data_IF_683560124812
#
_entry.id   IF_683560124812
#
_cell.length_a   1.000
_cell.length_b   1.000
_cell.length_c   1.000
_cell.angle_alpha   90.00
_cell.angle_beta   90.00
_cell.angle_gamma   90.00
#
_symmetry.space_group_name_H-M   'P 1'
#
loop_
_entity.id
_entity.type
_entity.pdbx_description
1 polymer ?
#
# COMPACT_ATOMS: atom_id res chain seq x y z
N UNK A 1 53.04 -38.50 -111.07
CA UNK A 1 51.85 -38.40 -109.64
C UNK A 1 52.31 -38.62 -108.13
N UNK A 2 52.32 -37.77 -107.46
CA UNK A 2 53.16 -37.32 -106.21
C UNK A 2 52.60 -38.01 -104.65
N UNK A 3 53.60 -38.70 -104.42
CA UNK A 3 53.45 -39.03 -103.26
C UNK A 3 53.47 -38.19 -102.06
N UNK A 4 52.65 -37.41 -101.46
CA UNK A 4 53.10 -35.83 -100.57
C UNK A 4 53.29 -36.78 -99.00
N UNK A 5 54.70 -36.62 -98.73
CA UNK A 5 54.79 -37.21 -97.45
C UNK A 5 54.06 -36.58 -96.18
N UNK A 6 53.85 -37.11 -95.07
CA UNK A 6 53.11 -36.52 -93.94
C UNK A 6 53.77 -36.76 -92.78
N UNK A 7 54.91 -36.01 -92.16
CA UNK A 7 55.88 -35.70 -91.31
C UNK A 7 54.84 -35.96 -90.21
N UNK A 8 54.37 -36.80 -89.33
CA UNK A 8 53.44 -36.32 -87.73
C UNK A 8 54.51 -35.91 -87.04
N UNK A 9 54.00 -34.26 -86.89
CA UNK A 9 55.09 -33.64 -85.52
C UNK A 9 54.37 -34.32 -84.00
N UNK A 10 55.56 -34.54 -83.51
CA UNK A 10 55.73 -34.84 -81.78
C UNK A 10 54.76 -33.43 -81.18
N UNK A 11 54.21 -33.81 -80.22
CA UNK A 11 53.70 -32.74 -79.16
C UNK A 11 54.09 -33.69 -77.81
N UNK A 12 54.77 -33.44 -77.31
CA UNK A 12 54.84 -33.93 -75.75
C UNK A 12 53.63 -33.12 -74.54
N UNK A 13 53.18 -34.05 -74.25
CA UNK A 13 52.18 -33.29 -73.10
C UNK A 13 52.58 -33.35 -71.87
N UNK A 14 52.76 -31.57 -71.58
CA UNK A 14 53.87 -31.47 -70.49
C UNK A 14 52.34 -30.70 -69.37
N UNK A 15 51.33 -31.23 -68.96
CA UNK A 15 50.59 -30.18 -67.76
C UNK A 15 49.52 -30.66 -66.74
N UNK A 16 50.44 -31.09 -66.00
CA UNK A 16 49.91 -31.40 -64.85
C UNK A 16 50.22 -31.95 -63.63
N UNK A 17 51.16 -31.09 -62.57
CA UNK A 17 51.49 -30.61 -61.35
C UNK A 17 51.14 -29.34 -61.09
N UNK A 18 50.78 -28.75 -59.85
CA UNK A 18 50.43 -27.22 -59.38
C UNK A 18 48.78 -26.86 -59.05
N UNK A 19 47.98 -27.86 -59.39
CA UNK A 19 46.59 -27.99 -58.62
C UNK A 19 46.67 -27.87 -56.87
N UNK A 20 47.82 -28.31 -55.88
CA UNK A 20 47.31 -29.03 -54.77
C UNK A 20 48.09 -27.77 -54.01
N UNK A 21 49.04 -26.95 -54.42
CA UNK A 21 49.63 -26.07 -53.49
C UNK A 21 48.66 -24.69 -53.47
N UNK A 22 47.96 -23.95 -54.50
CA UNK A 22 47.34 -23.08 -54.14
C UNK A 22 45.68 -22.83 -53.23
N UNK A 23 45.72 -24.08 -53.09
CA UNK A 23 44.53 -24.48 -51.95
C UNK A 23 44.82 -24.47 -50.81
N UNK A 24 45.68 -24.41 -50.19
CA UNK A 24 45.96 -24.63 -48.94
C UNK A 24 46.42 -22.97 -48.49
N UNK A 25 46.93 -21.94 -49.34
CA UNK A 25 46.67 -20.99 -48.76
C UNK A 25 45.55 -20.19 -49.01
N UNK A 26 44.58 -20.41 -49.80
CA UNK A 26 43.14 -19.70 -49.76
C UNK A 26 42.27 -20.57 -48.60
N UNK A 27 42.54 -21.41 -48.01
CA UNK A 27 41.69 -22.09 -46.90
C UNK A 27 42.38 -21.55 -45.55
N UNK A 28 43.53 -20.96 -45.50
CA UNK A 28 43.92 -20.52 -44.24
C UNK A 28 43.86 -19.02 -44.07
N UNK A 29 43.84 -18.05 -45.27
CA UNK A 29 43.26 -17.15 -45.31
C UNK A 29 41.63 -16.40 -44.25
N UNK A 30 40.91 -17.76 -44.62
CA UNK A 30 39.30 -17.33 -44.14
C UNK A 30 39.33 -18.31 -43.19
N UNK A 31 40.23 -19.14 -42.43
CA UNK A 31 39.35 -19.12 -41.38
C UNK A 31 39.98 -18.21 -39.81
N UNK A 32 40.26 -16.62 -39.90
CA UNK A 32 40.59 -16.22 -39.06
C UNK A 32 39.80 -14.82 -39.12
N UNK A 33 38.70 -14.81 -39.63
CA UNK A 33 37.92 -13.74 -39.50
C UNK A 33 36.14 -13.77 -38.49
N UNK A 34 36.42 -15.46 -38.15
CA UNK A 34 35.24 -15.85 -37.44
C UNK A 34 35.11 -16.31 -35.89
N UNK A 35 35.75 -15.18 -34.96
CA UNK A 35 35.56 -15.66 -33.68
C UNK A 35 35.99 -14.49 -32.71
N UNK A 36 35.37 -13.42 -33.17
CA UNK A 36 35.49 -11.97 -32.52
C UNK A 36 34.14 -11.73 -31.93
N UNK A 37 32.94 -12.93 -32.13
CA UNK A 37 31.76 -12.18 -31.57
C UNK A 37 30.99 -13.34 -30.42
N UNK A 38 31.85 -13.93 -29.84
CA UNK A 38 31.74 -14.90 -28.79
C UNK A 38 32.13 -13.77 -27.45
N UNK A 39 32.90 -12.92 -27.89
CA UNK A 39 33.79 -11.88 -26.95
C UNK A 39 32.52 -11.22 -26.55
N UNK A 40 31.82 -10.47 -27.72
CA UNK A 40 30.77 -9.10 -27.76
C UNK A 40 29.66 -10.14 -26.69
N UNK A 41 29.05 -11.24 -27.15
CA UNK A 41 27.81 -11.43 -26.26
C UNK A 41 28.10 -11.57 -24.77
N UNK A 42 29.31 -12.21 -24.70
CA UNK A 42 29.80 -12.02 -22.85
C UNK A 42 29.96 -11.23 -22.45
N UNK A 43 30.22 -10.00 -22.97
CA UNK A 43 30.43 -8.33 -22.21
C UNK A 43 28.94 -7.77 -22.61
N UNK A 44 28.36 -8.46 -23.24
CA UNK A 44 26.87 -7.66 -23.53
C UNK A 44 26.23 -8.27 -22.24
N UNK A 45 26.36 -9.95 -21.66
CA UNK A 45 25.62 -10.30 -20.88
C UNK A 45 26.21 -9.65 -19.44
N UNK A 46 27.41 -9.41 -19.09
CA UNK A 46 28.05 -8.76 -18.15
C UNK A 46 27.60 -7.46 -17.78
N UNK A 47 27.54 -7.09 -19.33
CA UNK A 47 26.73 -5.35 -18.93
C UNK A 47 25.26 -5.41 -17.97
N UNK A 48 24.29 -6.42 -18.84
CA UNK A 48 22.98 -6.70 -18.84
C UNK A 48 22.98 -7.37 -16.72
N UNK A 49 23.82 -8.35 -16.51
CA UNK A 49 24.20 -8.41 -15.34
C UNK A 49 24.39 -7.06 -14.04
N UNK A 50 25.27 -6.25 -14.74
CA UNK A 50 25.46 -5.05 -14.20
C UNK A 50 24.34 -4.10 -13.86
N UNK A 51 23.65 -4.02 -15.02
CA UNK A 51 22.53 -2.94 -15.33
C UNK A 51 21.51 -3.54 -14.45
N UNK A 52 21.04 -5.10 -14.22
CA UNK A 52 20.16 -5.58 -13.23
C UNK A 52 20.46 -5.20 -11.87
N UNK A 53 21.65 -5.53 -11.38
CA UNK A 53 22.25 -5.33 -9.66
C UNK A 53 21.80 -3.71 -9.97
N UNK A 54 22.17 -2.96 -10.42
CA UNK A 54 21.96 -1.74 -10.37
C UNK A 54 20.41 -1.29 -10.37
N UNK A 55 19.88 -1.58 -10.65
CA UNK A 55 18.03 -1.54 -11.10
C UNK A 55 17.47 -2.11 -9.90
N UNK A 56 18.21 -3.71 -9.06
CA UNK A 56 17.58 -4.25 -7.87
C UNK A 56 18.20 -3.01 -6.43
N UNK A 57 19.37 -2.91 -6.19
CA UNK A 57 19.88 -1.70 -5.28
C UNK A 57 19.07 -0.40 -5.39
N UNK A 58 19.14 0.49 -6.42
CA UNK A 58 17.75 1.09 -6.34
C UNK A 58 16.59 0.85 -5.95
N UNK A 59 16.06 0.08 -6.47
CA UNK A 59 14.69 -0.60 -5.91
C UNK A 59 14.60 -0.67 -4.28
N UNK A 60 16.02 -1.49 -3.83
CA UNK A 60 15.98 -1.78 -2.36
C UNK A 60 15.94 -0.69 -1.81
N UNK A 61 16.36 0.57 -2.22
CA UNK A 61 17.13 2.14 -1.32
C UNK A 61 15.14 2.30 -1.44
N UNK A 62 14.95 2.84 -2.43
CA UNK A 62 13.44 3.23 -2.42
C UNK A 62 12.26 2.62 -1.61
N UNK A 63 12.64 1.14 -1.52
CA UNK A 63 11.67 0.30 -0.93
C UNK A 63 11.97 0.91 0.63
N UNK A 64 13.65 0.76 1.02
CA UNK A 64 13.39 1.26 2.61
C UNK A 64 13.21 2.64 3.01
N UNK A 65 13.41 3.58 2.23
CA UNK A 65 12.69 5.05 1.87
C UNK A 65 11.38 4.86 2.61
N UNK A 66 10.74 4.09 2.03
CA UNK A 66 9.30 3.88 2.28
C UNK A 66 8.67 3.21 3.62
N UNK A 67 9.35 2.07 3.82
CA UNK A 67 9.54 1.52 5.05
C UNK A 67 9.85 3.36 6.06
N UNK A 68 10.76 3.82 6.00
CA UNK A 68 11.10 5.02 7.16
C UNK A 68 10.00 5.96 6.95
N UNK A 69 9.11 6.30 5.67
CA UNK A 69 7.97 6.91 5.81
C UNK A 69 6.58 6.38 6.77
N UNK A 70 6.51 5.06 6.30
CA UNK A 70 5.42 4.33 6.76
C UNK A 70 5.42 4.40 8.90
N UNK A 71 7.12 4.03 8.91
CA UNK A 71 7.56 4.13 10.10
C UNK A 71 7.09 5.58 11.18
N UNK A 72 7.64 6.62 10.62
CA UNK A 72 7.26 7.88 11.42
C UNK A 72 5.95 8.23 11.02
N UNK A 73 4.95 7.41 9.80
CA UNK A 73 2.99 7.65 10.59
C UNK A 73 2.80 6.73 11.38
N UNK A 74 2.99 5.74 11.76
CA UNK A 74 2.79 4.68 12.92
C UNK A 74 3.28 5.30 14.44
N UNK A 75 4.44 5.69 14.21
CA UNK A 75 5.07 7.12 15.56
C UNK A 75 3.71 7.97 15.58
N UNK A 76 3.21 8.78 14.57
CA UNK A 76 2.50 9.67 14.55
C UNK A 76 0.91 9.18 14.78
N UNK A 77 0.39 8.27 14.42
CA UNK A 77 -0.36 7.75 14.81
C UNK A 77 -0.49 6.87 16.45
N UNK A 78 0.44 6.51 16.78
CA UNK A 78 0.65 6.30 18.90
C UNK A 78 0.60 7.52 19.16
N UNK A 79 1.16 8.72 18.56
CA UNK A 79 1.41 9.73 19.44
C UNK A 79 -0.31 10.02 19.76
N UNK A 80 -0.97 10.56 18.51
CA UNK A 80 -2.45 10.77 18.45
C UNK A 80 -3.21 9.69 19.54
N UNK A 81 -2.62 8.78 19.33
CA UNK A 81 -3.78 7.53 20.28
C UNK A 81 -3.61 7.89 21.68
N UNK A 82 -2.34 8.36 22.33
CA UNK A 82 -1.45 8.95 23.58
C UNK A 82 -2.68 9.83 23.90
N UNK A 83 -2.78 10.85 23.17
CA UNK A 83 -3.77 11.88 23.06
C UNK A 83 -4.51 11.55 23.36
N UNK A 84 -5.68 11.23 22.57
CA UNK A 84 -7.26 10.58 22.67
C UNK A 84 -6.85 9.66 23.98
N UNK A 85 -6.32 8.90 24.89
CA UNK A 85 -6.33 8.12 26.16
C UNK A 85 -6.02 9.24 27.11
N UNK A 86 -5.16 10.08 26.96
CA UNK A 86 -4.99 11.12 28.16
C UNK A 86 -6.10 11.80 28.23
N UNK A 87 -6.98 12.32 27.04
CA UNK A 87 -8.07 13.08 27.30
C UNK A 87 -8.93 12.59 27.85
N UNK A 88 -9.36 11.35 27.16
CA UNK A 88 -10.23 10.41 28.00
C UNK A 88 -10.41 10.31 29.30
N UNK A 89 -9.02 9.96 30.19
CA UNK A 89 -8.35 10.00 31.22
C UNK A 89 -9.14 11.27 31.75
N UNK A 90 -8.78 12.73 31.63
CA UNK A 90 -8.98 13.86 31.84
C UNK A 90 -10.20 13.81 31.84
N UNK A 91 -10.70 13.66 30.89
CA UNK A 91 -12.87 13.49 30.49
C UNK A 91 -13.26 13.16 32.08
N UNK A 92 -12.76 11.67 32.20
CA UNK A 92 -13.49 10.75 33.15
C UNK A 92 -13.27 11.10 34.79
N UNK A 93 -11.97 12.06 34.78
CA UNK A 93 -11.61 12.38 36.11
C UNK A 93 -12.40 13.71 36.55
N UNK A 94 -12.86 14.78 35.38
CA UNK A 94 -13.22 15.33 35.75
C UNK A 94 -14.88 15.26 36.03
N UNK A 95 -15.50 14.53 35.03
CA UNK A 95 -16.83 13.68 35.39
C UNK A 95 -16.58 13.18 36.84
N UNK A 96 -15.37 12.43 37.28
CA UNK A 96 -16.00 12.04 39.16
C UNK A 96 -15.70 13.22 39.77
N UNK A 97 -14.57 14.86 39.41
CA UNK A 97 -15.11 15.53 40.52
C UNK A 97 -16.33 16.47 40.01
N UNK A 98 -16.59 16.05 39.48
CA UNK A 98 -18.20 17.05 39.17
C UNK A 98 -19.20 16.11 40.02
N UNK A 99 -19.46 14.82 39.95
CA UNK A 99 -20.38 13.88 41.15
C UNK A 99 -19.83 13.50 41.82
N UNK A 100 -18.60 14.16 42.56
CA UNK A 100 -17.95 14.20 43.71
C UNK A 100 -18.84 15.91 44.42
N UNK A 101 -18.69 16.43 43.53
CA UNK A 101 -19.13 17.99 44.17
C UNK A 101 -20.53 18.34 43.94
N UNK A 102 -21.49 17.52 42.87
CA UNK A 102 -22.73 17.19 42.93
C UNK A 102 -23.04 16.57 43.74
N UNK A 103 -22.55 15.44 45.00
CA UNK A 103 -22.50 14.25 45.56
C UNK A 103 -23.31 15.42 46.33
N UNK A 104 -24.64 14.09 47.29
CA UNK A 104 -26.05 14.77 47.96
C UNK A 104 -24.88 15.55 49.53
N UNK A 105 -23.79 14.09 49.75
CA UNK A 105 -23.20 14.79 50.98
C UNK A 105 -22.44 15.99 51.31
N UNK A 106 -21.68 16.39 49.87
CA UNK A 106 -21.21 17.67 49.90
C UNK A 106 -21.87 18.69 49.72
N UNK A 107 -23.16 18.85 48.76
CA UNK A 107 -24.37 19.84 48.90
C UNK A 107 -24.98 19.85 50.34
N UNK A 108 -25.55 18.84 51.11
CA UNK A 108 -25.61 19.19 52.60
C UNK A 108 -24.98 19.69 53.63
N UNK A 109 -23.39 18.96 53.47
CA UNK A 109 -22.27 19.71 54.54
C UNK A 109 -22.44 20.75 53.89
N UNK A 110 -22.51 21.82 52.54
CA UNK A 110 -22.43 22.82 52.72
C UNK A 110 -23.70 23.84 53.25
N UNK A 111 -24.61 23.11 52.82
CA UNK A 111 -26.16 23.77 52.86
C UNK A 111 -26.37 23.52 54.94
N UNK A 112 -25.62 22.68 55.51
CA UNK A 112 -25.41 22.54 56.84
C UNK A 112 -24.45 23.76 57.51
N UNK A 113 -23.72 23.47 57.25
CA UNK A 113 -22.40 24.20 57.46
C UNK A 113 -22.13 26.01 57.46
N UNK A 114 -22.19 26.16 55.97
CA UNK A 114 -21.44 27.12 55.11
C UNK A 114 -23.34 28.18 55.45
N UNK A 115 -24.34 27.12 55.03
CA UNK A 115 -25.38 28.45 54.75
C UNK A 115 -27.09 28.20 56.45
N UNK A 116 -26.03 27.14 57.39
CA UNK A 116 -26.58 27.42 58.04
C UNK A 116 -28.37 26.41 58.19
N UNK A 117 -28.38 25.90 56.88
CA UNK A 117 -29.82 25.20 56.64
C UNK A 117 -30.23 24.18 57.81
N UNK A 118 -31.22 24.00 58.56
CA UNK A 118 -31.54 22.80 59.08
C UNK A 118 -32.52 21.85 58.17
N UNK A 119 -32.09 20.48 58.58
CA UNK A 119 -32.98 19.67 58.24
C UNK A 119 -34.05 19.45 58.22
N UNK A 120 -35.78 19.98 57.36
CA UNK A 120 -36.79 19.62 58.24
C UNK A 120 -37.55 18.55 58.45
N UNK A 121 -38.41 18.69 59.50
CA UNK A 121 -38.53 17.71 60.25
C UNK A 121 -39.63 16.99 59.72
N UNK A 122 -40.48 18.11 58.81
CA UNK A 122 -41.76 17.48 58.40
C UNK A 122 -42.15 17.84 56.57
N UNK A 123 -42.20 16.95 55.75
CA UNK A 123 -41.93 17.06 54.33
C UNK A 123 -43.44 16.95 54.23
N UNK A 124 -43.73 18.80 53.67
CA UNK A 124 -45.27 18.45 53.35
C UNK A 124 -45.50 18.89 51.52
N UNK A 125 -45.68 17.86 50.65
CA UNK A 125 -46.07 17.89 49.20
C UNK A 125 -46.83 18.89 48.95
N UNK A 126 -46.83 20.15 48.07
CA UNK A 126 -47.35 21.08 47.74
C UNK A 126 -47.46 20.22 46.18
N UNK A 127 -48.57 20.21 45.74
CA UNK A 127 -48.20 19.40 44.17
C UNK A 127 -48.90 20.73 43.67
N UNK A 128 -48.06 21.39 42.98
CA UNK A 128 -48.17 22.38 41.98
C UNK A 128 -48.67 21.94 41.18
N UNK A 129 -50.45 22.36 40.67
CA UNK A 129 -51.06 21.97 39.76
C UNK A 129 -50.24 22.25 38.35
N UNK A 130 -50.45 20.78 37.61
CA UNK A 130 -49.25 20.82 36.43
C UNK A 130 -50.18 21.66 35.57
N UNK A 131 -49.79 23.38 35.65
CA UNK A 131 -49.49 23.73 34.33
C UNK A 131 -48.72 23.93 33.44
N UNK A 132 -49.84 23.02 32.64
CA UNK A 132 -48.69 22.35 30.89
C UNK A 132 -47.74 23.53 30.77
N UNK A 133 -46.64 22.92 31.04
CA UNK A 133 -45.38 23.58 30.07
C UNK A 133 -45.51 22.77 28.80
N UNK A 134 -46.30 23.12 27.97
CA UNK A 134 -46.42 22.62 26.72
C UNK A 134 -44.90 23.21 26.12
N UNK A 135 -44.20 22.63 25.32
CA UNK A 135 -42.90 22.71 24.43
C UNK A 135 -41.74 22.95 25.49
N UNK A 136 -41.62 21.83 26.58
CA UNK A 136 -40.02 21.30 26.20
C UNK A 136 -39.99 20.01 25.98
N UNK A 137 -39.59 19.68 24.50
CA UNK A 137 -39.15 18.60 23.36
C UNK A 137 -38.22 18.48 23.67
N UNK A 138 -37.69 17.80 25.24
CA UNK A 138 -36.55 16.92 24.90
C UNK A 138 -36.80 15.35 23.71
N UNK A 139 -36.59 15.91 22.85
CA UNK A 139 -36.34 15.11 21.76
C UNK A 139 -34.82 14.14 22.13
N UNK A 140 -34.68 12.99 22.57
CA UNK A 140 -33.22 12.49 22.57
C UNK A 140 -32.87 12.80 20.91
N UNK A 141 -32.52 13.91 20.78
CA UNK A 141 -31.37 13.98 19.30
C UNK A 141 -30.22 13.30 20.05
N UNK A 142 -30.19 11.78 20.47
CA UNK A 142 -29.09 10.94 19.61
C UNK A 142 -28.51 11.76 18.27
N UNK A 143 -28.12 12.71 18.27
CA UNK A 143 -27.48 13.21 17.68
C UNK A 143 -26.13 12.28 16.63
N UNK A 144 -26.56 11.83 16.25
CA UNK A 144 -26.30 10.87 14.77
C UNK A 144 -25.46 12.03 13.71
N UNK A 145 -24.60 12.45 14.45
CA UNK A 145 -24.22 13.47 13.51
C UNK A 145 -22.99 12.32 12.75
N UNK A 146 -23.54 11.66 11.86
CA UNK A 146 -22.88 11.10 10.73
C UNK A 146 -22.40 12.49 10.64
N UNK A 147 -21.67 12.62 10.62
CA UNK A 147 -20.40 13.91 9.57
C UNK A 147 -21.21 13.75 8.30
N UNK A 148 -21.57 14.88 7.41
CA UNK A 148 -22.35 14.69 6.15
C UNK A 148 -20.64 14.97 5.39
N UNK A 149 -19.30 14.19 5.60
CA UNK A 149 -18.41 14.32 4.84
C UNK A 149 -18.96 13.75 3.78
N UNK A 150 -18.26 14.60 2.90
CA UNK A 150 -18.74 14.76 0.88
C UNK A 150 -17.69 13.34 1.14
N UNK A 151 -18.82 11.72 0.89
CA UNK A 151 -18.39 11.22 0.53
C UNK A 151 -17.94 11.63 -0.96
N UNK A 152 -16.61 11.07 -1.31
CA UNK A 152 -16.43 11.19 -3.11
C UNK A 152 -16.95 9.98 -3.43
N UNK A 153 -17.63 9.85 -4.92
CA UNK A 153 -17.71 9.47 -5.78
C UNK A 153 -17.57 7.87 -5.66
N UNK A 154 -15.73 7.59 -4.89
CA UNK A 154 -15.63 6.27 -4.85
C UNK A 154 -16.09 5.60 -3.82
N UNK A 155 -16.27 6.15 -2.56
CA UNK A 155 -16.34 5.49 -0.86
C UNK A 155 -18.02 5.10 -1.46
N UNK A 156 -19.02 5.87 -2.09
CA UNK A 156 -20.49 5.28 -2.51
C UNK A 156 -20.10 4.00 -2.97
N UNK A 157 -19.58 3.43 -4.13
CA UNK A 157 -19.18 2.19 -4.70
C UNK A 157 -18.91 1.07 -3.79
N UNK A 158 -18.11 1.76 -2.59
CA UNK A 158 -17.33 0.71 -1.73
C UNK A 158 -18.81 0.46 -0.43
N UNK A 159 -19.54 1.20 -0.31
CA UNK A 159 -20.71 1.13 0.86
C UNK A 159 -21.39 0.05 0.23
N UNK A 160 -21.69 0.16 -1.24
CA UNK A 160 -22.84 -0.50 -2.54
C UNK A 160 -22.17 -1.77 -2.00
N UNK A 161 -20.98 -2.34 -2.13
CA UNK A 161 -20.36 -3.50 -2.33
C UNK A 161 -19.92 -4.01 -0.92
N UNK A 162 -19.92 -3.53 0.07
CA UNK A 162 -19.88 -3.82 1.28
C UNK A 162 -21.24 -4.21 1.87
N UNK A 163 -22.56 -3.73 1.64
CA UNK A 163 -23.61 -3.94 1.48
C UNK A 163 -24.26 -5.79 1.18
N UNK A 164 -23.58 -5.62 -0.30
CA UNK A 164 -23.49 -7.22 -1.20
C UNK A 164 -22.31 -7.84 -0.14
N UNK A 165 -21.73 -7.70 0.26
CA UNK A 165 -21.17 -9.05 1.36
C UNK A 165 -21.95 -9.30 2.78
N UNK A 166 -22.63 -8.25 3.08
CA UNK A 166 -23.59 -8.65 4.21
C UNK A 166 -25.51 -9.56 3.68
N UNK A 167 -24.94 -9.43 2.71
CA UNK A 167 -26.54 -9.76 1.90
C UNK A 167 -26.56 -11.48 1.06
N UNK A 168 -25.25 -12.08 1.59
CA UNK A 168 -25.30 -13.48 1.33
C UNK A 168 -26.23 -14.15 1.88
N UNK A 169 -27.29 -14.48 1.06
CA UNK A 169 -28.47 -15.45 0.94
C UNK A 169 -28.50 -16.20 2.02
N UNK A 170 -29.20 -16.00 3.16
CA UNK A 170 -29.66 -16.93 4.10
C UNK A 170 -31.15 -17.62 3.56
N UNK A 171 -31.10 -18.21 2.11
CA UNK A 171 -32.15 -18.34 1.57
C UNK A 171 -31.87 -19.55 0.72
N UNK A 172 -31.64 -21.00 1.26
CA UNK A 172 -31.55 -22.05 0.73
C UNK A 172 -31.14 -23.19 1.99
N UNK A 173 -32.29 -23.49 2.63
CA UNK A 173 -32.66 -24.04 3.70
C UNK A 173 -34.47 -24.64 3.29
N UNK A 174 -34.93 -24.22 2.66
CA UNK A 174 -36.44 -25.02 2.69
C UNK A 174 -36.44 -26.35 2.54
N UNK A 175 -37.03 -27.22 3.13
CA UNK A 175 -37.35 -28.56 3.48
C UNK A 175 -38.12 -28.94 1.97
#
# INVERSE_FOLDING_TARGET
MNKVIVVEKKTKDYKKINSTASNKEKQQRQQKSSNNNKSDSILIYMIIGILITLITVIFSILYINKYVELSKINLKINQVEKEIETLTAKKQKLKLKISQNKSLSRVEKVAKNELGMIKAEDIEYIAMGQQEMSNIKNKPSVDSTVNRFRLSRLSRKVISWLQGLTEVEAGTLEE
#
